data_IF_358115175696
#
_entry.id   IF_358115175696
#
_cell.length_a   1.000
_cell.length_b   1.000
_cell.length_c   1.000
_cell.angle_alpha   90.00
_cell.angle_beta   90.00
_cell.angle_gamma   90.00
#
_symmetry.space_group_name_H-M   'P 1'
#
loop_
_entity.id
_entity.type
_entity.pdbx_description
1 polymer ?
#
# COMPACT_ATOMS: atom_id res chain seq x y z
N UNK A 1 21.28 -15.30 -9.75
CA UNK A 1 19.71 -15.07 -8.96
C UNK A 1 20.57 -13.96 -7.34
N UNK A 2 20.33 -12.38 -7.28
CA UNK A 2 20.72 -11.37 -6.67
C UNK A 2 20.64 -11.75 -4.88
N UNK A 3 19.33 -12.51 -4.81
CA UNK A 3 19.15 -12.62 -3.15
C UNK A 3 18.48 -14.26 -2.82
N UNK A 4 19.87 -14.88 -2.07
CA UNK A 4 19.37 -16.20 -1.22
C UNK A 4 17.74 -16.78 -1.15
N UNK A 5 17.17 -17.85 -1.11
CA UNK A 5 15.92 -18.51 -1.05
C UNK A 5 15.60 -18.21 0.82
N UNK A 6 15.01 -17.97 1.31
CA UNK A 6 14.47 -16.97 2.47
C UNK A 6 12.85 -17.51 2.67
N UNK A 7 12.07 -18.08 3.80
CA UNK A 7 11.10 -18.74 4.20
C UNK A 7 9.72 -17.57 3.96
N UNK A 8 10.32 -16.84 4.67
CA UNK A 8 9.84 -15.30 4.73
C UNK A 8 9.67 -14.54 3.79
N UNK A 9 10.36 -14.72 2.46
CA UNK A 9 10.04 -14.07 1.52
C UNK A 9 9.78 -14.46 0.04
N UNK A 10 8.88 -13.63 -0.49
CA UNK A 10 8.20 -14.09 -1.40
C UNK A 10 9.07 -14.15 -2.72
N UNK A 11 9.18 -15.33 -3.33
CA UNK A 11 9.97 -15.12 -4.68
C UNK A 11 8.96 -15.46 -5.47
N UNK A 12 9.42 -14.02 -6.40
CA UNK A 12 8.37 -13.96 -8.31
C UNK A 12 9.24 -14.81 -9.09
N UNK A 13 8.98 -16.12 -9.17
CA UNK A 13 9.60 -17.21 -9.80
C UNK A 13 9.37 -16.64 -11.14
N UNK A 14 8.38 -16.46 -12.02
CA UNK A 14 8.06 -15.90 -13.01
C UNK A 14 8.05 -13.95 -13.26
N UNK A 15 8.83 -13.75 -12.37
CA UNK A 15 8.96 -12.01 -12.26
C UNK A 15 7.40 -11.18 -12.32
N UNK A 16 7.82 -10.09 -12.08
CA UNK A 16 6.75 -9.30 -11.48
C UNK A 16 5.55 -8.40 -12.64
N UNK A 17 6.12 -8.83 -14.44
CA UNK A 17 5.53 -8.23 -15.16
C UNK A 17 4.42 -8.77 -15.55
N UNK A 18 3.95 -9.95 -14.99
CA UNK A 18 2.76 -10.73 -15.08
C UNK A 18 1.63 -10.80 -14.16
N UNK A 19 1.85 -9.69 -13.98
CA UNK A 19 0.88 -9.29 -12.17
C UNK A 19 0.15 -8.23 -12.96
N UNK A 20 -1.05 -8.19 -13.26
CA UNK A 20 -2.14 -7.23 -13.82
C UNK A 20 -2.99 -6.60 -12.51
N UNK A 21 -2.96 -7.14 -11.43
CA UNK A 21 -3.69 -6.91 -10.52
C UNK A 21 -2.90 -7.65 -9.36
N UNK A 22 -2.42 -6.37 -8.36
CA UNK A 22 -1.38 -6.35 -6.95
C UNK A 22 -2.33 -6.63 -5.74
N UNK A 23 -2.41 -7.59 -4.91
CA UNK A 23 -3.22 -7.89 -3.74
C UNK A 23 -1.71 -6.24 -2.81
N UNK A 24 -2.71 -6.56 -1.53
CA UNK A 24 -1.74 -5.41 -0.24
C UNK A 24 -0.64 -6.43 0.05
N UNK A 25 -0.98 -7.91 -0.27
CA UNK A 25 -0.13 -9.16 0.38
C UNK A 25 1.10 -9.05 0.02
N UNK A 26 1.00 -8.89 -1.37
CA UNK A 26 1.60 -9.27 -3.09
C UNK A 26 2.67 -7.63 -2.84
N UNK A 27 2.08 -6.68 -2.48
CA UNK A 27 3.13 -5.43 -2.41
C UNK A 27 3.60 -5.58 -1.47
N UNK A 28 3.29 -5.45 -0.34
CA UNK A 28 4.14 -5.97 1.07
C UNK A 28 5.29 -6.94 0.86
N UNK A 29 5.29 -7.83 0.70
CA UNK A 29 6.28 -8.91 -0.20
C UNK A 29 6.95 -8.49 -1.14
N UNK A 30 6.44 -7.41 -2.18
CA UNK A 30 7.53 -6.91 -3.38
C UNK A 30 8.29 -6.04 -2.70
N UNK A 31 7.84 -5.56 -1.64
CA UNK A 31 8.67 -4.17 -1.31
C UNK A 31 9.97 -4.45 -0.47
N UNK A 32 9.70 -5.71 0.04
CA UNK A 32 10.87 -6.09 1.21
C UNK A 32 12.09 -6.83 0.24
N UNK A 33 11.52 -7.16 -0.61
CA UNK A 33 12.61 -7.80 -2.09
C UNK A 33 13.63 -6.79 -3.06
N UNK A 34 12.66 -5.47 -3.38
CA UNK A 34 12.88 -4.55 -4.58
C UNK A 34 13.80 -4.11 -4.36
N UNK A 35 14.44 -3.80 -3.55
CA UNK A 35 16.16 -2.92 -3.31
C UNK A 35 16.91 -4.29 -3.79
N UNK A 36 16.99 -5.21 -2.79
CA UNK A 36 18.02 -6.30 -3.73
C UNK A 36 17.73 -7.09 -4.72
N UNK A 37 16.61 -6.64 -5.40
CA UNK A 37 16.51 -7.08 -6.97
C UNK A 37 17.34 -6.50 -7.92
N UNK A 38 17.31 -4.93 -7.34
CA UNK A 38 17.84 -3.83 -8.23
C UNK A 38 19.39 -3.78 -7.80
N UNK A 39 20.04 -4.19 -7.39
CA UNK A 39 21.53 -3.73 -6.50
C UNK A 39 22.64 -4.79 -7.56
N UNK A 40 23.32 -3.81 -7.97
CA UNK A 40 23.99 -4.31 -9.07
C UNK A 40 23.83 -4.45 -10.29
N UNK A 41 21.91 -4.36 -10.69
CA UNK A 41 21.70 -3.78 -12.09
C UNK A 41 21.26 -2.62 -12.69
N UNK A 42 20.58 -1.69 -11.61
CA UNK A 42 20.22 -0.36 -11.65
C UNK A 42 21.94 0.80 -11.33
N UNK A 43 21.22 1.70 -12.34
CA UNK A 43 21.92 2.84 -11.79
C UNK A 43 21.64 3.58 -10.60
N UNK A 44 22.51 4.05 -10.08
CA UNK A 44 23.15 4.73 -9.07
C UNK A 44 21.37 5.76 -8.40
N UNK A 45 20.97 6.36 -8.92
CA UNK A 45 19.90 7.33 -9.16
C UNK A 45 18.91 6.52 -8.75
N UNK A 46 18.27 5.65 -9.62
CA UNK A 46 17.34 4.31 -9.81
C UNK A 46 17.16 3.78 -8.32
N UNK A 47 18.25 3.22 -7.94
CA UNK A 47 18.51 2.89 -6.54
C UNK A 47 18.13 3.98 -5.66
N UNK A 48 18.57 4.72 -5.46
CA UNK A 48 18.28 5.89 -4.87
C UNK A 48 17.10 6.32 -4.80
N UNK A 49 16.60 6.50 -5.84
CA UNK A 49 15.03 6.73 -6.10
C UNK A 49 13.83 5.71 -5.15
N UNK A 50 14.50 4.39 -5.71
CA UNK A 50 13.59 3.13 -5.09
C UNK A 50 13.80 3.21 -3.78
N UNK A 51 14.92 3.12 -3.29
CA UNK A 51 14.99 3.07 -1.63
C UNK A 51 14.41 4.70 -0.90
N UNK A 52 14.66 5.71 -1.22
CA UNK A 52 13.68 6.88 -1.27
C UNK A 52 12.19 6.45 -0.86
N UNK A 53 11.63 5.78 -2.09
CA UNK A 53 10.10 5.63 -1.66
C UNK A 53 9.62 4.51 -0.99
N UNK A 54 10.83 3.70 -0.92
CA UNK A 54 11.03 2.47 0.14
C UNK A 54 10.33 3.14 1.49
N UNK A 55 11.82 3.94 1.77
CA UNK A 55 11.37 4.45 3.06
C UNK A 55 10.68 5.71 3.20
N UNK A 56 9.88 6.08 2.64
CA UNK A 56 8.48 7.06 2.61
C UNK A 56 7.59 6.06 2.87
N UNK A 57 7.41 4.86 2.49
CA UNK A 57 6.70 3.45 2.96
C UNK A 57 6.70 2.90 4.08
N UNK A 58 7.87 2.72 4.27
CA UNK A 58 7.93 2.03 5.93
C UNK A 58 7.53 3.43 6.62
N UNK A 59 8.06 4.94 6.40
CA UNK A 59 7.80 5.95 7.61
C UNK A 59 6.07 6.15 7.96
N UNK A 60 5.97 6.04 6.81
CA UNK A 60 4.25 6.79 6.81
C UNK A 60 3.59 5.20 7.54
N UNK A 61 3.97 4.12 7.87
CA UNK A 61 3.08 3.31 7.71
C UNK A 61 3.64 2.87 9.50
N UNK A 62 4.72 3.67 10.12
CA UNK A 62 4.31 3.92 11.65
C UNK A 62 3.54 3.90 12.49
N UNK A 63 3.36 3.28 13.53
CA UNK A 63 2.35 3.55 14.58
C UNK A 63 2.14 4.67 15.67
N UNK A 64 3.10 5.05 15.71
CA UNK A 64 4.46 6.51 16.70
C UNK A 64 4.82 7.29 15.41
N UNK A 65 4.33 8.20 15.98
CA UNK A 65 5.47 9.41 14.99
C UNK A 65 5.82 9.98 15.86
N UNK A 66 7.26 9.99 15.82
CA UNK A 66 7.94 11.50 16.43
C UNK A 66 8.23 12.44 15.52
N UNK A 67 8.73 13.86 16.06
CA UNK A 67 9.44 14.27 15.17
C UNK A 67 10.80 14.03 14.19
N UNK A 68 11.43 13.75 14.79
CA UNK A 68 12.94 12.77 14.26
C UNK A 68 11.74 11.61 12.79
N UNK A 69 11.01 11.06 13.23
CA UNK A 69 10.11 10.04 12.35
C UNK A 69 9.58 11.45 11.24
N UNK A 70 8.80 11.83 11.40
CA UNK A 70 8.36 12.87 10.45
C UNK A 70 9.64 13.69 9.96
N UNK A 71 10.67 14.26 10.11
CA UNK A 71 11.66 14.47 9.13
C UNK A 71 12.28 13.46 8.44
N UNK A 72 12.19 12.45 8.94
CA UNK A 72 12.90 11.08 8.20
C UNK A 72 11.77 11.06 6.88
N UNK A 73 10.32 10.62 7.20
CA UNK A 73 9.51 11.09 5.99
C UNK A 73 9.19 11.74 4.92
N UNK A 74 9.87 12.87 5.22
CA UNK A 74 9.86 14.43 4.41
C UNK A 74 11.02 14.60 3.54
N UNK A 75 12.61 13.94 4.49
CA UNK A 75 14.00 13.78 3.60
C UNK A 75 13.94 12.76 2.98
N UNK A 76 12.87 11.42 3.11
CA UNK A 76 12.72 10.44 1.78
C UNK A 76 11.98 11.19 0.46
N UNK A 77 11.25 11.69 1.26
CA UNK A 77 9.99 12.45 -0.16
C UNK A 77 11.31 13.44 -0.71
N UNK A 78 12.00 14.47 -0.10
CA UNK A 78 12.66 14.97 -0.94
C UNK A 78 14.17 14.49 -1.69
N UNK A 79 14.63 13.29 -1.30
CA UNK A 79 15.39 12.22 -2.01
C UNK A 79 14.68 11.79 -3.22
N UNK A 80 13.51 11.54 -3.54
CA UNK A 80 12.89 10.66 -4.27
C UNK A 80 12.82 12.34 -5.26
N UNK A 81 12.31 13.05 -5.14
CA UNK A 81 12.32 14.58 -6.07
C UNK A 81 13.34 14.87 -6.69
N UNK A 82 14.39 14.80 -5.68
CA UNK A 82 16.25 15.32 -6.29
C UNK A 82 16.58 14.51 -7.49
N UNK A 83 15.91 12.69 -7.44
CA UNK A 83 16.45 11.92 -8.32
C UNK A 83 15.63 11.62 -9.32
N UNK A 84 13.93 11.51 -8.99
CA UNK A 84 13.25 10.67 -9.92
C UNK A 84 13.19 11.56 -11.13
N UNK A 85 13.84 12.49 -11.87
CA UNK A 85 14.13 13.00 -13.20
C UNK A 85 15.04 11.90 -13.91
N UNK A 86 15.53 11.25 -13.25
CA UNK A 86 16.45 9.93 -14.07
C UNK A 86 15.56 9.14 -15.25
N UNK A 87 14.05 8.78 -14.33
CA UNK A 87 12.99 8.12 -15.43
C UNK A 87 12.75 8.57 -16.68
N UNK A 88 12.98 9.84 -16.40
CA UNK A 88 12.12 11.04 -17.34
C UNK A 88 13.29 10.72 -18.49
N UNK A 89 15.13 11.12 -18.21
CA UNK A 89 16.11 11.09 -19.11
C UNK A 89 16.08 9.54 -19.47
N UNK A 90 15.91 8.30 -19.08
CA UNK A 90 15.60 7.25 -19.82
C UNK A 90 14.63 6.89 -20.66
N UNK A 91 13.83 7.79 -20.80
CA UNK A 91 12.86 7.52 -21.25
C UNK A 91 11.46 6.28 -20.93
N UNK A 92 11.51 5.99 -19.81
CA UNK A 92 10.82 5.52 -18.74
C UNK A 92 9.86 6.08 -18.46
N UNK A 93 9.45 7.21 -18.56
CA UNK A 93 8.09 8.69 -17.97
C UNK A 93 8.32 9.73 -18.65
N UNK A 94 7.26 9.79 -18.86
CA UNK A 94 7.14 11.24 -19.80
C UNK A 94 6.96 12.43 -18.45
N UNK A 95 6.23 12.03 -17.58
CA UNK A 95 5.77 12.92 -15.92
C UNK A 95 5.65 12.55 -14.81
N UNK A 96 6.07 13.22 -13.39
CA UNK A 96 5.61 12.68 -12.51
C UNK A 96 4.18 12.91 -12.32
N UNK A 97 3.16 13.44 -12.49
CA UNK A 97 2.06 13.89 -12.63
C UNK A 97 1.15 12.85 -12.39
N UNK A 98 1.39 11.95 -11.19
CA UNK A 98 0.82 11.16 -10.66
C UNK A 98 0.30 11.56 -9.91
N UNK A 99 -1.41 11.29 -9.15
CA UNK A 99 -2.26 11.38 -8.27
C UNK A 99 -1.04 11.07 -6.84
N UNK A 100 -0.91 9.51 -6.88
CA UNK A 100 -0.61 8.85 -5.59
C UNK A 100 1.02 9.66 -5.05
N UNK A 101 2.03 10.10 -6.13
CA UNK A 101 3.25 10.80 -6.07
C UNK A 101 2.56 12.24 -5.84
N UNK A 102 1.82 13.12 -6.10
CA UNK A 102 1.42 14.39 -5.28
C UNK A 102 0.80 14.07 -3.65
N UNK A 103 0.06 13.08 -3.83
CA UNK A 103 -0.26 12.89 -2.18
C UNK A 103 0.77 12.73 -1.48
N UNK A 104 1.77 12.27 -1.48
CA UNK A 104 2.96 12.11 -0.67
C UNK A 104 3.53 13.52 -0.02
N UNK A 105 3.16 14.52 -0.70
CA UNK A 105 3.90 15.99 -0.41
C UNK A 105 2.91 16.45 0.80
N UNK A 106 1.35 15.32 1.16
CA UNK A 106 0.65 16.03 2.17
C UNK A 106 0.62 15.29 3.20
N UNK A 107 1.45 14.15 3.21
CA UNK A 107 1.42 13.40 4.31
C UNK A 107 2.11 13.49 6.15
N UNK A 108 2.85 14.37 5.79
CA UNK A 108 3.39 14.72 7.12
C UNK A 108 2.38 15.79 7.84
N UNK A 109 1.94 16.75 6.81
CA UNK A 109 0.60 17.66 7.09
C UNK A 109 -0.14 16.61 7.89
N UNK A 110 -0.76 16.17 6.85
CA UNK A 110 -1.68 15.18 7.54
C UNK A 110 -1.64 14.39 8.69
N UNK A 111 -0.40 13.96 9.23
CA UNK A 111 0.31 13.36 10.41
C UNK A 111 -0.02 14.08 11.24
N UNK A 112 1.04 15.10 11.50
CA UNK A 112 0.89 16.01 11.85
C UNK A 112 -1.03 16.47 12.42
N UNK A 113 -1.79 17.03 11.80
CA UNK A 113 -3.05 17.20 12.26
C UNK A 113 -4.19 16.17 12.25
N UNK A 114 -4.14 14.98 12.01
CA UNK A 114 -4.91 14.11 12.09
C UNK A 114 -4.28 12.55 12.87
N UNK A 115 -3.38 12.68 13.26
CA UNK A 115 -2.48 11.51 14.06
C UNK A 115 -2.59 10.30 12.66
N UNK A 116 -1.98 9.34 13.34
CA UNK A 116 -1.27 8.59 13.00
C UNK A 116 -2.22 7.51 11.77
N UNK A 117 -1.92 7.16 10.10
CA UNK A 117 -2.61 6.98 9.20
C UNK A 117 -3.29 5.47 9.05
N UNK A 118 -3.06 4.67 9.21
CA UNK A 118 -3.60 3.42 10.37
C UNK A 118 -5.60 3.82 10.33
N UNK A 119 -5.56 4.87 10.99
CA UNK A 119 -7.14 4.87 11.25
C UNK A 119 -7.02 5.18 10.39
N UNK A 120 -7.14 5.92 9.14
CA UNK A 120 -7.72 6.49 7.67
C UNK A 120 -7.48 5.53 6.59
N UNK A 121 -7.14 4.36 6.80
CA UNK A 121 -7.06 3.17 5.55
C UNK A 121 -8.31 2.78 5.22
N UNK A 122 -8.37 2.14 4.24
CA UNK A 122 -9.41 1.29 3.38
C UNK A 122 -9.50 -0.45 4.11
N UNK A 123 -8.46 -0.47 4.70
CA UNK A 123 -8.32 -2.40 5.00
C UNK A 123 -9.57 -2.48 5.80
N UNK A 124 -9.73 -1.54 6.93
CA UNK A 124 -11.01 -2.23 7.71
C UNK A 124 -12.24 -2.17 6.58
N UNK A 125 -12.49 -1.49 6.22
CA UNK A 125 -13.92 -1.49 5.12
C UNK A 125 -13.77 -2.57 4.05
N UNK A 126 -12.49 -2.83 3.58
CA UNK A 126 -12.54 -3.86 2.62
C UNK A 126 -12.75 -4.99 3.21
N UNK A 127 -12.11 -5.15 4.58
CA UNK A 127 -12.33 -6.35 5.19
C UNK A 127 -13.69 -6.89 5.66
N UNK A 128 -14.30 -5.87 6.20
CA UNK A 128 -16.07 -5.94 6.31
C UNK A 128 -17.05 -5.98 5.38
N UNK A 129 -16.70 -5.26 4.29
CA UNK A 129 -16.95 -5.49 3.09
C UNK A 129 -16.97 -6.87 2.66
N UNK A 130 -16.48 -8.18 3.13
CA UNK A 130 -16.72 -9.45 2.77
C UNK A 130 -17.53 -9.80 3.55
N UNK A 131 -17.84 -9.71 4.91
CA UNK A 131 -18.85 -10.07 5.79
C UNK A 131 -19.81 -9.26 5.74
N UNK A 132 -20.08 -8.06 5.22
CA UNK A 132 -21.29 -7.71 4.81
C UNK A 132 -22.02 -7.61 3.82
N UNK A 133 -21.67 -7.66 2.53
CA UNK A 133 -21.86 -7.36 1.51
C UNK A 133 -21.86 -8.40 0.47
N UNK A 134 -20.26 -9.28 0.61
CA UNK A 134 -20.02 -10.23 0.21
C UNK A 134 -21.45 -11.26 0.53
N UNK A 135 -21.36 -11.66 1.76
CA UNK A 135 -21.88 -12.82 2.65
C UNK A 135 -23.06 -12.96 2.39
N UNK A 136 -23.69 -11.63 2.70
CA UNK A 136 -25.30 -11.13 2.94
C UNK A 136 -25.79 -10.79 1.10
N UNK A 137 -25.15 -10.45 0.16
CA UNK A 137 -25.68 -10.36 -0.96
C UNK A 137 -25.36 -11.93 -1.60
N UNK A 138 -24.45 -13.18 -1.22
CA UNK A 138 -24.57 -14.74 -1.63
C UNK A 138 -25.96 -15.00 -0.52
N UNK A 139 -26.07 -14.72 0.12
CA UNK A 139 -27.60 -15.54 1.05
C UNK A 139 -28.90 -14.65 0.42
N UNK A 140 -28.77 -13.69 -0.23
CA UNK A 140 -30.15 -13.43 -0.94
C UNK A 140 -30.54 -13.81 -2.14
N UNK A 141 -31.63 -13.75 -2.35
CA UNK A 141 -32.53 -14.17 -3.86
C UNK A 141 -31.81 -13.67 -4.88
N UNK A 142 -30.70 -12.40 -4.61
CA UNK A 142 -30.58 -11.26 -5.89
C UNK A 142 -31.54 -10.51 -6.26
N UNK A 143 -33.01 -10.81 -5.91
CA UNK A 143 -34.13 -9.33 -6.24
C UNK A 143 -34.33 -8.74 -4.46
N UNK A 144 -33.99 -7.51 -5.10
CA UNK A 144 -34.43 -6.54 -3.95
C UNK A 144 -33.42 -6.95 -2.52
N UNK A 145 -32.42 -7.06 -3.04
CA UNK A 145 -31.30 -7.48 -2.61
C UNK A 145 -31.13 -6.44 -1.01
N UNK A 146 -30.93 -5.14 -0.91
CA UNK A 146 -30.84 -4.39 -0.40
C UNK A 146 -31.70 -4.95 0.84
N UNK A 147 -32.98 -4.98 0.70
CA UNK A 147 -33.38 -5.44 1.83
C UNK A 147 -33.26 -6.86 2.60
N UNK A 148 -33.08 -7.51 1.63
CA UNK A 148 -32.73 -9.01 2.33
C UNK A 148 -31.54 -9.03 2.75
N UNK A 149 -30.13 -8.07 2.43
CA UNK A 149 -29.12 -8.14 3.09
C UNK A 149 -29.06 -7.13 4.54
N UNK A 150 -30.09 -6.01 4.51
CA UNK A 150 -29.82 -5.68 5.84
C UNK A 150 -30.65 -6.35 6.31
N UNK A 151 -31.86 -7.31 6.20
CA UNK A 151 -32.63 -8.29 7.20
C UNK A 151 -31.53 -9.19 7.57
N UNK A 152 -30.49 -9.68 7.13
CA UNK A 152 -29.77 -10.50 7.07
C UNK A 152 -28.37 -10.19 8.32
N UNK A 153 -28.20 -8.85 8.07
CA UNK A 153 -27.08 -8.19 8.95
C UNK A 153 -27.70 -7.92 10.22
N UNK A 154 -29.13 -7.40 10.56
CA UNK A 154 -29.60 -7.63 11.77
C UNK A 154 -29.40 -8.23 12.53
N UNK A 155 -30.32 -9.52 11.64
CA UNK A 155 -30.12 -11.18 12.35
C UNK A 155 -28.96 -11.64 12.97
N UNK A 156 -27.54 -11.19 12.18
CA UNK A 156 -26.19 -11.53 12.29
C UNK A 156 -25.92 -10.86 13.64
N UNK A 157 -26.28 -9.16 13.78
CA UNK A 157 -25.75 -8.54 14.81
C UNK A 157 -26.61 -9.06 16.15
N UNK A 158 -28.10 -9.10 16.18
CA UNK A 158 -28.78 -9.47 16.95
C UNK A 158 -27.82 -10.90 18.00
N UNK A 159 -27.47 -12.30 17.02
CA UNK A 159 -26.72 -13.25 17.26
C UNK A 159 -25.85 -12.86 18.68
N UNK A 160 -24.70 -12.21 17.56
CA UNK A 160 -23.91 -11.43 18.50
C UNK A 160 -23.82 -11.01 19.71
N UNK A 161 -25.03 -9.91 19.48
CA UNK A 161 -25.18 -9.64 21.03
C UNK A 161 -25.15 -10.50 22.30
N UNK A 162 -26.15 -11.29 22.26
CA UNK A 162 -26.45 -12.36 22.94
C UNK A 162 -25.37 -13.99 22.76
N UNK A 163 -24.43 -13.69 22.83
CA UNK A 163 -23.38 -15.02 22.66
C UNK A 163 -21.92 -14.56 23.42
#
# INVERSE_FOLDING_TARGET
>A
MAMPQHPDLCHFKKGISLVMQWTGTEYKNMEKVFLGALAGMAKPDVIICVHAVLDFIYYSHLELHTDESLKKLEDSLCTFHAHKHIFIDDGICEHFNIPKVHSMVHYAAMIQSHGITGGYNTEASERLHINFAKRAYQASNRKRYIQQMTKWLTQREAVQRFT
#
